data_IF_598658054625
#
_entry.id   IF_598658054625
#
_cell.length_a   1.000
_cell.length_b   1.000
_cell.length_c   1.000
_cell.angle_alpha   90.00
_cell.angle_beta   90.00
_cell.angle_gamma   90.00
#
_symmetry.space_group_name_H-M   'P 1'
#
loop_
_entity.id
_entity.type
_entity.pdbx_description
1 polymer ?
#
# COMPACT_ATOMS: atom_id res chain seq x y z
N UNK A 1 -40.22 -17.61 12.30
CA UNK A 1 -38.70 -18.55 11.60
C UNK A 1 -38.54 -17.12 11.43
N UNK A 2 -36.58 -16.61 11.81
CA UNK A 2 -35.81 -15.94 12.17
C UNK A 2 -34.46 -16.57 11.31
N UNK A 3 -34.94 -16.38 9.63
CA UNK A 3 -33.84 -16.48 8.29
C UNK A 3 -32.64 -15.77 9.12
N UNK A 4 -32.03 -16.34 9.74
CA UNK A 4 -30.75 -16.35 10.26
C UNK A 4 -29.58 -16.45 9.02
N UNK A 5 -29.74 -15.17 8.43
CA UNK A 5 -28.67 -14.88 6.98
C UNK A 5 -27.77 -14.83 7.57
N UNK A 6 -26.25 -15.62 7.39
CA UNK A 6 -25.20 -15.69 7.62
C UNK A 6 -24.33 -15.12 6.66
N UNK A 7 -23.59 -13.86 7.44
CA UNK A 7 -22.99 -12.40 6.33
C UNK A 7 -21.67 -12.45 6.34
N UNK A 8 -20.94 -13.77 7.00
CA UNK A 8 -19.68 -13.92 6.88
C UNK A 8 -19.28 -15.17 6.35
N UNK A 9 -17.82 -15.08 5.55
CA UNK A 9 -16.84 -16.20 4.96
C UNK A 9 -15.76 -16.58 5.70
N UNK A 10 -16.02 -17.84 6.13
CA UNK A 10 -14.84 -18.25 6.92
C UNK A 10 -14.10 -19.14 6.09
N UNK A 11 -12.93 -18.45 6.25
CA UNK A 11 -11.30 -19.07 5.82
C UNK A 11 -10.05 -19.67 6.45
N UNK A 12 -10.08 -21.16 6.15
CA UNK A 12 -9.04 -21.61 6.91
C UNK A 12 -7.66 -21.13 6.33
N UNK A 13 -6.39 -20.79 6.64
CA UNK A 13 -5.19 -19.97 6.59
C UNK A 13 -4.01 -21.22 6.91
N UNK A 14 -3.73 -22.43 6.21
CA UNK A 14 -2.38 -23.20 6.37
C UNK A 14 -1.42 -22.06 6.75
N UNK A 15 -0.31 -22.85 7.37
CA UNK A 15 0.71 -22.48 8.31
C UNK A 15 1.71 -22.60 7.11
N UNK A 16 2.73 -21.42 6.65
CA UNK A 16 3.47 -21.48 5.66
C UNK A 16 5.30 -21.24 6.43
N UNK A 17 6.31 -21.74 6.27
CA UNK A 17 7.55 -21.03 6.60
C UNK A 17 7.68 -20.14 6.21
N UNK A 18 8.20 -18.77 7.24
CA UNK A 18 8.93 -17.60 6.88
C UNK A 18 9.89 -18.06 6.15
N UNK A 19 9.94 -17.24 5.25
CA UNK A 19 11.20 -17.37 4.00
C UNK A 19 11.09 -18.05 2.53
N UNK A 20 10.05 -18.54 2.47
CA UNK A 20 9.46 -18.98 1.47
C UNK A 20 8.56 -18.29 0.44
N UNK A 21 9.25 -17.14 -0.07
CA UNK A 21 8.34 -16.05 -0.82
C UNK A 21 7.43 -16.76 -1.99
N UNK A 22 7.58 -17.91 -2.52
CA UNK A 22 7.01 -18.70 -3.68
C UNK A 22 5.03 -18.80 -3.08
N UNK A 23 5.39 -18.96 -1.81
CA UNK A 23 4.30 -19.71 -1.14
C UNK A 23 3.38 -18.75 -0.30
N UNK A 24 3.44 -17.47 -0.67
CA UNK A 24 3.21 -16.31 -0.03
C UNK A 24 1.61 -15.60 -0.98
N UNK A 25 1.36 -15.17 -0.60
CA UNK A 25 0.19 -14.20 -1.03
C UNK A 25 -0.01 -13.63 -2.08
N UNK A 26 -0.06 -13.50 -3.36
CA UNK A 26 0.19 -12.66 -4.40
C UNK A 26 -0.50 -13.16 -5.68
N UNK A 27 -0.59 -12.28 -6.69
CA UNK A 27 -1.38 -11.95 -7.82
C UNK A 27 -1.70 -13.69 -8.28
N UNK A 28 -0.33 -14.05 -8.25
CA UNK A 28 0.39 -15.23 -9.39
C UNK A 28 -0.09 -16.89 -8.10
N UNK A 29 -0.42 -16.15 -7.10
CA UNK A 29 -0.49 -17.45 -6.16
C UNK A 29 -2.08 -16.88 -4.75
N UNK A 30 -3.41 -17.24 -5.55
CA UNK A 30 -4.72 -16.66 -4.77
C UNK A 30 -5.03 -17.68 -3.77
N UNK A 31 -4.37 -18.95 -2.73
CA UNK A 31 -4.86 -20.01 -2.57
C UNK A 31 -5.65 -19.44 -0.88
N UNK A 32 -5.17 -18.36 -0.64
CA UNK A 32 -5.59 -17.82 0.68
C UNK A 32 -6.74 -16.97 0.95
N UNK A 33 -6.79 -16.13 -0.74
CA UNK A 33 -7.43 -14.96 -1.16
C UNK A 33 -8.59 -14.91 -1.01
N UNK A 34 -9.41 -14.27 -0.75
CA UNK A 34 -10.75 -14.29 -1.53
C UNK A 34 -10.77 -12.53 -2.03
N UNK A 35 -11.81 -13.07 -3.39
CA UNK A 35 -11.93 -11.70 -4.18
C UNK A 35 -13.22 -11.40 -4.28
N UNK A 36 -13.41 -9.82 -4.68
CA UNK A 36 -14.57 -9.23 -4.74
C UNK A 36 -14.39 -8.07 -5.85
N UNK A 37 -15.60 -8.14 -6.23
CA UNK A 37 -15.65 -7.10 -8.08
C UNK A 37 -16.21 -5.75 -7.33
N UNK A 38 -15.12 -4.93 -7.32
CA UNK A 38 -15.81 -3.74 -7.08
C UNK A 38 -15.99 -2.39 -8.49
N UNK A 39 -16.39 -1.15 -8.22
CA UNK A 39 -15.83 -0.54 -9.36
C UNK A 39 -15.59 0.79 -8.66
N UNK A 40 -15.28 1.34 -9.54
CA UNK A 40 -14.17 2.86 -9.08
C UNK A 40 -15.20 3.76 -7.93
N UNK A 41 -14.57 4.25 -7.28
CA UNK A 41 -15.12 4.67 -6.14
C UNK A 41 -16.10 4.26 -4.96
N UNK A 42 -16.02 2.91 -5.22
CA UNK A 42 -16.62 2.08 -4.01
C UNK A 42 -15.71 1.72 -2.56
N UNK A 43 -17.13 2.52 -1.60
CA UNK A 43 -16.20 2.33 -0.32
C UNK A 43 -16.18 0.69 0.53
N UNK A 44 -15.68 0.00 0.48
CA UNK A 44 -15.25 -1.29 0.82
C UNK A 44 -15.12 -1.03 2.67
N UNK A 45 -16.46 -1.46 3.10
CA UNK A 45 -16.10 -1.82 4.50
C UNK A 45 -15.82 -3.23 4.68
N UNK A 46 -14.44 -3.58 5.54
CA UNK A 46 -14.00 -4.78 5.97
C UNK A 46 -13.83 -4.86 7.10
N UNK A 47 -14.42 -6.07 7.77
CA UNK A 47 -14.48 -6.79 9.17
C UNK A 47 -13.70 -7.94 9.16
N UNK A 48 -12.45 -8.08 9.91
CA UNK A 48 -11.82 -9.32 9.81
C UNK A 48 -12.21 -9.99 11.21
N UNK A 49 -12.34 -11.48 11.38
CA UNK A 49 -11.99 -12.17 12.96
C UNK A 49 -11.04 -12.82 12.74
N UNK A 50 -9.87 -12.50 13.63
CA UNK A 50 -8.87 -13.65 13.16
C UNK A 50 -8.54 -14.47 14.90
N UNK A 51 -9.04 -14.44 15.69
CA UNK A 51 -9.16 -15.09 16.97
C UNK A 51 -7.98 -14.94 17.52
N UNK A 52 -7.52 -15.31 18.91
CA UNK A 52 -6.33 -15.17 19.25
C UNK A 52 -4.90 -15.58 18.47
N UNK A 53 -3.93 -14.90 19.19
CA UNK A 53 -2.61 -15.15 19.03
C UNK A 53 -1.99 -15.67 19.20
N UNK A 54 -1.68 -17.05 17.92
CA UNK A 54 -1.38 -18.67 18.44
C UNK A 54 0.77 -18.00 18.48
N UNK A 55 1.03 -18.45 20.10
CA UNK A 55 3.10 -18.33 19.77
C UNK A 55 3.78 -18.55 18.78
N UNK A 56 4.52 -18.18 18.24
CA UNK A 56 5.26 -18.43 17.21
C UNK A 56 5.02 -18.67 16.07
N UNK A 57 3.82 -17.80 15.44
CA UNK A 57 2.77 -17.56 14.22
C UNK A 57 2.27 -16.26 14.12
N UNK A 58 2.42 -15.80 13.04
CA UNK A 58 2.26 -14.42 12.64
C UNK A 58 1.41 -14.51 11.45
N UNK A 59 -0.33 -13.81 11.96
CA UNK A 59 -1.13 -14.04 10.46
C UNK A 59 -0.74 -12.40 10.05
N UNK A 60 -0.57 -12.14 8.46
CA UNK A 60 -0.26 -11.48 7.80
C UNK A 60 -1.71 -11.20 6.72
N UNK A 61 -2.22 -10.23 6.63
CA UNK A 61 -3.50 -9.74 5.60
C UNK A 61 -2.79 -8.52 4.57
N UNK A 62 -3.26 -9.36 3.49
CA UNK A 62 -2.71 -8.49 2.10
C UNK A 62 -3.83 -7.71 1.34
N UNK A 63 -3.98 -6.77 0.88
CA UNK A 63 -4.64 -6.37 0.08
C UNK A 63 -4.59 -6.39 -1.29
N UNK A 64 -4.63 -6.42 -2.17
CA UNK A 64 -4.04 -5.97 -3.42
C UNK A 64 -5.35 -5.73 -4.81
N UNK A 65 -5.03 -4.99 -5.66
CA UNK A 65 -5.72 -4.83 -6.74
C UNK A 65 -5.55 -6.58 -8.05
N UNK A 66 -6.43 -6.04 -8.90
CA UNK A 66 -5.94 -7.25 -10.46
C UNK A 66 -4.99 -6.60 -11.12
N UNK A 67 -4.21 -5.28 -10.53
CA UNK A 67 -2.79 -5.05 -11.29
C UNK A 67 -1.64 -5.03 -10.18
N UNK A 68 -2.12 -5.85 -8.89
CA UNK A 68 -1.15 -5.91 -8.09
C UNK A 68 -0.77 -4.76 -7.20
N UNK A 69 -1.50 -3.78 -7.18
CA UNK A 69 -1.17 -2.49 -6.78
C UNK A 69 -1.92 -3.03 -5.80
N UNK A 70 -0.74 -2.55 -4.04
CA UNK A 70 -1.06 -2.59 -2.63
C UNK A 70 -1.86 -1.67 -2.17
N UNK A 71 -2.75 -1.82 -1.80
CA UNK A 71 -4.27 -1.46 -1.17
C UNK A 71 -3.67 -1.04 0.11
N UNK A 72 -3.73 -2.43 1.20
CA UNK A 72 -3.18 -2.00 2.31
C UNK A 72 -2.68 -3.82 2.47
N UNK A 73 -1.72 -3.30 4.08
CA UNK A 73 -0.89 -4.37 4.29
C UNK A 73 -1.29 -4.62 6.02
N UNK A 74 -1.62 -5.08 6.70
CA UNK A 74 -1.54 -5.58 8.03
C UNK A 74 -0.76 -6.52 8.52
N UNK A 75 0.52 -6.38 9.14
CA UNK A 75 1.01 -7.69 10.06
C UNK A 75 0.57 -8.10 11.49
N UNK A 76 1.07 -9.28 11.46
CA UNK A 76 0.35 -9.64 12.86
C UNK A 76 -0.57 -9.65 13.43
N UNK A 77 -2.05 -9.70 12.61
CA UNK A 77 -3.48 -9.57 13.00
C UNK A 77 -3.62 -10.81 14.30
N UNK A 78 -4.48 -9.89 15.33
CA UNK A 78 -4.88 -10.91 16.26
C UNK A 78 -6.32 -10.09 16.20
N UNK A 79 -7.64 -10.78 16.89
CA UNK A 79 -9.01 -10.42 17.50
C UNK A 79 -9.31 -9.91 16.21
N UNK A 80 -10.22 -9.16 16.22
CA UNK A 80 -11.18 -8.54 15.47
C UNK A 80 -10.26 -6.89 14.62
N UNK A 81 -9.82 -6.59 13.71
CA UNK A 81 -10.11 -5.72 12.92
C UNK A 81 -10.74 -5.29 11.62
N UNK A 82 -11.26 -4.30 11.88
CA UNK A 82 -12.28 -3.05 11.14
C UNK A 82 -11.47 -2.05 10.17
N UNK A 83 -11.27 -2.20 9.12
CA UNK A 83 -10.97 -1.44 7.97
C UNK A 83 -12.18 -0.94 7.14
N UNK A 84 -11.54 0.16 6.54
CA UNK A 84 -12.80 1.33 5.28
C UNK A 84 -11.21 1.72 4.71
N UNK A 85 -11.71 1.02 2.88
CA UNK A 85 -10.93 1.85 2.31
C UNK A 85 -11.74 1.86 1.05
N UNK A 86 -11.24 2.53 -0.04
CA UNK A 86 -11.85 2.75 -1.47
C UNK A 86 -11.19 2.20 -2.45
N UNK A 87 -12.09 1.17 -3.84
CA UNK A 87 -11.26 1.16 -5.09
C UNK A 87 -10.62 2.18 -5.75
N UNK A 88 -9.31 2.56 -5.36
CA UNK A 88 -8.66 3.47 -6.54
C UNK A 88 -8.17 2.93 -8.00
N UNK A 89 -8.41 1.83 -8.66
CA UNK A 89 -8.32 1.36 -9.85
C UNK A 89 -9.33 1.90 -10.54
N UNK A 90 -9.26 2.36 -11.95
CA UNK A 90 -9.54 3.15 -12.93
C UNK A 90 -9.20 2.43 -13.81
N UNK A 91 -9.86 0.98 -14.43
CA UNK A 91 -9.52 0.20 -15.38
C UNK A 91 -9.27 1.82 -16.68
N UNK A 92 -8.03 1.27 -17.38
CA UNK A 92 -8.00 2.12 -18.00
C UNK A 92 -8.83 1.58 -19.17
N UNK A 93 -9.51 2.52 -19.90
CA UNK A 93 -10.64 2.66 -20.86
C UNK A 93 -9.21 1.91 -22.14
N UNK A 94 -8.87 0.58 -22.46
CA UNK A 94 -8.27 0.50 -23.36
C UNK A 94 -9.52 0.68 -24.50
N UNK A 95 -9.26 1.76 -25.40
CA UNK A 95 -9.60 2.42 -26.20
C UNK A 95 -9.36 1.05 -27.24
N UNK A 96 -10.28 -0.02 -27.90
CA UNK A 96 -10.39 -0.74 -28.41
C UNK A 96 -11.03 0.21 -30.05
N UNK A 97 -9.67 0.91 -30.22
CA UNK A 97 -9.98 1.22 -31.69
C UNK A 97 -9.12 0.15 -32.27
N UNK A 98 -9.51 -0.74 -33.45
CA UNK A 98 -9.26 -1.89 -33.94
C UNK A 98 -9.77 -3.12 -33.43
N UNK A 99 -10.94 -3.40 -33.64
CA UNK A 99 -11.30 -4.30 -35.19
C UNK A 99 -12.13 -4.60 -35.67
N UNK A 100 -12.69 -4.64 -37.07
CA UNK A 100 -13.75 -5.04 -37.59
C UNK A 100 -15.19 -6.07 -37.28
N UNK A 101 -16.13 -5.33 -36.33
CA UNK A 101 -17.14 -6.16 -36.85
C UNK A 101 -18.61 -5.42 -37.02
N UNK A 102 -19.39 -6.15 -37.74
CA UNK A 102 -20.36 -5.20 -38.53
C UNK A 102 -21.64 -4.75 -37.27
N UNK A 103 -22.29 -3.69 -37.19
CA UNK A 103 -23.22 -3.01 -37.10
C UNK A 103 -24.56 -3.25 -36.76
N UNK A 104 -24.10 -4.31 -34.92
CA UNK A 104 -25.43 -4.17 -34.39
C UNK A 104 -25.70 -2.88 -33.17
N UNK A 105 -25.02 -1.79 -33.25
CA UNK A 105 -25.76 -0.74 -32.90
C UNK A 105 -26.79 0.27 -33.78
N UNK A 106 -26.83 -0.31 -34.45
CA UNK A 106 -27.88 0.58 -35.60
C UNK A 106 -29.19 -0.41 -36.00
N UNK A 107 -29.62 -1.53 -35.07
CA UNK A 107 -30.63 -1.97 -35.24
C UNK A 107 -31.64 -1.75 -33.96
N UNK A 108 -31.08 -1.06 -32.56
CA UNK A 108 -31.52 -0.75 -31.68
C UNK A 108 -32.41 0.48 -31.41
N UNK A 109 -31.75 1.27 -31.96
CA UNK A 109 -32.23 2.93 -32.27
C UNK A 109 -33.51 3.15 -33.18
N UNK A 110 -34.17 1.69 -33.37
CA UNK A 110 -34.77 1.82 -34.40
C UNK A 110 -36.58 1.30 -33.80
N UNK A 111 -36.49 0.96 -32.31
CA UNK A 111 -37.21 0.40 -31.54
C UNK A 111 -37.36 1.47 -30.09
N UNK A 112 -37.86 2.80 -30.49
CA UNK A 112 -38.86 3.73 -30.03
C UNK A 112 -39.77 3.23 -29.70
N UNK A 113 -39.70 2.20 -28.39
CA UNK A 113 -40.97 1.48 -27.60
C UNK A 113 -40.47 2.81 -25.61
N UNK A 114 -41.48 3.23 -25.69
CA UNK A 114 -41.92 4.28 -24.52
C UNK A 114 -41.55 3.44 -23.31
N UNK A 115 -40.35 3.74 -22.31
CA UNK A 115 -39.48 3.07 -21.47
C UNK A 115 -39.69 4.21 -20.71
N UNK A 116 -40.05 4.26 -19.85
CA UNK A 116 -39.70 4.98 -18.36
C UNK A 116 -38.22 5.16 -18.31
N UNK A 117 -37.80 6.41 -17.82
CA UNK A 117 -36.00 6.46 -17.89
C UNK A 117 -35.21 5.31 -16.56
N UNK A 118 -35.89 5.03 -15.25
CA UNK A 118 -35.94 4.33 -14.16
C UNK A 118 -35.44 2.93 -14.79
N UNK A 119 -35.80 2.47 -15.99
CA UNK A 119 -36.11 0.93 -16.57
C UNK A 119 -34.57 1.18 -17.57
N UNK A 120 -34.13 2.45 -18.04
CA UNK A 120 -33.33 2.61 -18.70
C UNK A 120 -31.83 2.61 -17.92
N UNK A 121 -32.20 2.92 -17.00
CA UNK A 121 -30.90 3.45 -15.95
C UNK A 121 -30.53 1.97 -15.77
N UNK A 122 -31.73 1.12 -15.36
CA UNK A 122 -31.30 -0.05 -14.70
C UNK A 122 -30.62 -1.25 -16.25
N UNK A 123 -31.16 -0.60 -17.54
CA UNK A 123 -30.73 -1.62 -18.53
C UNK A 123 -29.22 -1.58 -18.90
N UNK A 124 -28.79 0.04 -18.73
CA UNK A 124 -27.20 0.31 -18.89
C UNK A 124 -26.64 -0.04 -17.32
N UNK A 125 -27.39 0.00 -16.36
CA UNK A 125 -26.10 -0.81 -15.29
C UNK A 125 -26.01 -2.03 -15.45
N UNK A 126 -27.08 -3.05 -15.84
CA UNK A 126 -27.14 -4.20 -16.67
C UNK A 126 -25.64 -4.58 -17.76
N UNK A 127 -25.94 -3.72 -18.94
CA UNK A 127 -25.34 -3.25 -20.11
C UNK A 127 -23.79 -3.10 -19.58
N UNK A 128 -23.81 -1.95 -18.84
CA UNK A 128 -21.78 -1.50 -18.54
C UNK A 128 -21.68 -1.90 -17.05
N UNK A 129 -22.25 -3.44 -16.75
CA UNK A 129 -22.01 -4.12 -15.52
C UNK A 129 -20.09 -4.60 -15.70
N UNK A 130 -19.62 -4.68 -16.88
CA UNK A 130 -18.45 -5.65 -17.05
C UNK A 130 -17.25 -4.39 -17.37
N UNK A 131 -17.70 -3.22 -17.94
CA UNK A 131 -17.16 -1.92 -18.29
C UNK A 131 -16.76 -0.95 -16.97
N UNK A 132 -15.55 -1.64 -16.15
CA UNK A 132 -15.71 -0.70 -14.93
C UNK A 132 -14.87 -1.72 -13.44
N UNK A 133 -15.58 -2.48 -13.48
CA UNK A 133 -14.96 -3.60 -11.99
C UNK A 133 -14.08 -4.11 -12.81
N UNK A 134 -12.89 -3.53 -11.48
CA UNK A 134 -12.01 -3.80 -10.86
C UNK A 134 -11.98 -5.24 -9.68
N UNK A 135 -11.18 -6.19 -9.76
CA UNK A 135 -11.16 -6.72 -8.54
C UNK A 135 -10.54 -6.88 -7.12
N UNK A 136 -10.54 -6.33 -6.00
CA UNK A 136 -9.63 -6.47 -4.85
C UNK A 136 -9.65 -7.98 -4.53
N UNK A 137 -8.36 -8.32 -3.99
CA UNK A 137 -7.76 -9.54 -3.30
C UNK A 137 -7.52 -9.46 -1.62
N UNK A 138 -8.52 -10.36 -1.20
CA UNK A 138 -8.19 -9.72 0.47
C UNK A 138 -7.27 -11.03 0.41
N UNK A 139 -6.15 -11.44 1.19
CA UNK A 139 -5.66 -12.80 1.28
C UNK A 139 -4.62 -12.83 2.77
N UNK A 140 -4.17 -13.66 3.03
CA UNK A 140 -4.23 -14.17 4.11
C UNK A 140 -2.78 -14.93 4.33
N UNK A 141 -1.91 -14.56 5.09
CA UNK A 141 -0.56 -15.23 4.72
C UNK A 141 -0.16 -15.86 6.84
N UNK A 142 -0.39 -17.10 6.92
CA UNK A 142 -0.30 -17.87 8.49
C UNK A 142 1.34 -18.31 8.55
N UNK A 143 2.61 -17.47 8.81
CA UNK A 143 3.88 -17.32 8.79
C UNK A 143 4.15 -18.02 10.02
N UNK A 144 5.23 -18.64 10.00
CA UNK A 144 6.11 -19.21 11.17
C UNK A 144 7.47 -19.22 10.97
N UNK A 145 8.09 -18.65 12.31
CA UNK A 145 9.60 -19.15 12.44
C UNK A 145 10.60 -20.11 12.95
N UNK A 146 9.49 -20.80 14.06
CA UNK A 146 10.04 -21.94 15.14
C UNK A 146 10.38 -22.94 14.22
N UNK A 147 11.66 -23.44 14.35
CA UNK A 147 12.28 -24.94 13.72
C UNK A 147 12.56 -25.99 15.41
N UNK A 148 11.55 -25.35 16.15
CA UNK A 148 11.90 -26.61 17.06
C UNK A 148 11.23 -27.72 17.08
N UNK A 149 11.84 -28.62 17.06
CA UNK A 149 11.14 -29.98 17.21
C UNK A 149 9.80 -30.35 17.83
N UNK A 150 9.61 -29.54 19.33
CA UNK A 150 8.36 -29.78 19.77
C UNK A 150 7.16 -28.98 19.16
N UNK A 151 7.54 -27.60 18.33
CA UNK A 151 6.62 -26.48 17.53
C UNK A 151 5.84 -27.66 16.48
N UNK A 152 4.67 -27.32 16.91
CA UNK A 152 3.53 -27.79 15.98
C UNK A 152 2.81 -26.79 15.52
N UNK A 153 3.01 -26.25 13.98
CA UNK A 153 2.12 -25.73 13.25
C UNK A 153 1.03 -25.46 12.92
N UNK A 154 -0.15 -24.65 13.21
CA UNK A 154 -1.67 -25.02 13.89
C UNK A 154 -2.20 -24.01 12.43
N UNK A 155 -3.14 -24.38 11.80
CA UNK A 155 -4.72 -23.78 11.36
C UNK A 155 -4.98 -22.36 11.82
N UNK A 156 -5.08 -21.17 10.88
CA UNK A 156 -5.88 -20.20 11.60
C UNK A 156 -7.18 -20.36 10.67
N UNK A 157 -8.16 -19.93 11.28
CA UNK A 157 -9.14 -19.55 10.91
C UNK A 157 -9.67 -17.96 10.83
N UNK A 158 -10.15 -17.51 9.38
CA UNK A 158 -10.50 -16.44 9.70
C UNK A 158 -11.79 -15.96 9.16
N UNK A 159 -13.00 -14.98 9.63
CA UNK A 159 -14.16 -15.01 9.47
C UNK A 159 -14.00 -13.24 8.92
N UNK A 160 -14.62 -12.90 7.51
CA UNK A 160 -14.39 -12.13 6.67
C UNK A 160 -15.94 -11.74 6.42
N UNK A 161 -16.17 -10.46 6.90
CA UNK A 161 -17.20 -9.40 6.35
C UNK A 161 -16.97 -8.07 5.68
N UNK A 162 -17.54 -8.60 4.43
CA UNK A 162 -17.41 -6.99 3.55
C UNK A 162 -19.09 -6.85 3.09
N UNK A 163 -18.84 -5.39 2.93
CA UNK A 163 -19.85 -4.40 2.77
C UNK A 163 -19.41 -3.62 1.93
N UNK A 164 -19.86 -3.71 0.50
CA UNK A 164 -19.65 -2.77 -0.01
C UNK A 164 -20.77 -1.68 -0.93
N UNK A 165 -20.19 -0.39 -0.64
CA UNK A 165 -21.49 0.76 -1.11
C UNK A 165 -21.02 1.97 -1.74
N UNK A 166 -21.70 1.80 -2.51
CA UNK A 166 -21.61 3.17 -3.80
C UNK A 166 -22.27 4.47 -3.03
N UNK A 167 -21.11 5.44 -3.42
CA UNK A 167 -21.42 7.00 -3.01
C UNK A 167 -22.90 7.48 -3.01
N UNK A 168 -23.64 6.99 -4.30
CA UNK A 168 -25.39 7.00 -4.09
C UNK A 168 -25.86 6.27 -3.03
N UNK A 169 -25.50 4.99 -2.52
CA UNK A 169 -25.97 4.58 -1.46
C UNK A 169 -25.76 5.00 -0.14
N UNK A 170 -24.78 5.84 0.09
CA UNK A 170 -24.49 6.12 1.13
C UNK A 170 -25.34 7.42 2.21
N UNK A 171 -25.90 7.50 0.85
CA UNK A 171 -27.29 8.35 0.96
C UNK A 171 -28.21 8.14 1.61
N UNK A 172 -28.67 6.97 1.94
CA UNK A 172 -29.49 5.74 2.74
C UNK A 172 -29.13 5.48 3.55
N UNK A 173 -27.86 5.28 3.83
CA UNK A 173 -27.69 4.64 5.26
C UNK A 173 -27.46 5.38 6.74
N UNK A 174 -27.48 4.83 8.11
CA UNK A 174 -27.86 5.12 8.82
C UNK A 174 -26.10 5.75 9.14
N UNK A 175 -26.19 6.69 9.42
CA UNK A 175 -24.67 7.83 9.24
C UNK A 175 -24.13 7.84 11.08
N UNK A 176 -24.82 6.70 12.00
CA UNK A 176 -24.56 6.60 13.11
C UNK A 176 -23.44 5.42 13.16
N UNK A 177 -23.60 4.63 11.84
CA UNK A 177 -22.47 3.25 12.43
C UNK A 177 -21.45 4.24 11.98
N UNK A 178 -21.48 5.23 11.23
CA UNK A 178 -19.84 5.69 10.93
C UNK A 178 -19.23 6.72 11.62
N UNK A 179 -20.24 7.37 12.74
CA UNK A 179 -19.72 8.07 13.59
C UNK A 179 -18.60 7.30 14.20
N UNK A 180 -18.33 6.12 14.38
CA UNK A 180 -17.16 5.54 15.42
C UNK A 180 -15.88 5.29 14.55
N UNK A 181 -15.85 5.63 13.32
CA UNK A 181 -14.64 5.92 12.70
C UNK A 181 -14.05 7.26 12.72
N UNK A 182 -14.82 8.22 12.75
CA UNK A 182 -14.73 9.49 12.73
C UNK A 182 -14.12 10.34 14.22
N UNK A 183 -14.79 9.58 15.13
CA UNK A 183 -14.30 9.63 16.61
C UNK A 183 -12.68 9.41 16.73
N UNK A 184 -12.23 8.25 16.07
CA UNK A 184 -11.09 7.97 15.86
C UNK A 184 -9.59 8.92 15.35
N UNK A 185 -10.36 9.56 14.33
CA UNK A 185 -9.88 10.66 13.92
C UNK A 185 -9.69 11.76 14.73
N UNK A 186 -10.89 12.48 15.34
CA UNK A 186 -10.70 13.01 15.92
C UNK A 186 -9.81 13.11 17.64
N UNK A 187 -9.92 12.25 18.21
CA UNK A 187 -9.30 11.87 19.11
C UNK A 187 -7.48 11.76 19.24
N UNK A 188 -7.61 11.55 18.29
CA UNK A 188 -5.71 11.79 17.53
C UNK A 188 -5.14 12.87 17.27
N UNK A 189 -6.62 13.99 16.31
CA UNK A 189 -6.02 15.32 16.17
C UNK A 189 -6.35 16.77 17.33
N UNK A 190 -6.88 15.84 18.63
CA UNK A 190 -6.70 16.55 20.17
C UNK A 190 -5.68 16.38 20.38
N UNK A 191 -5.15 15.25 20.27
CA UNK A 191 -4.02 14.52 21.62
C UNK A 191 -2.85 15.34 20.60
N UNK A 192 -2.86 15.45 19.59
CA UNK A 192 -1.43 16.39 19.01
C UNK A 192 -1.58 17.92 19.04
N UNK A 193 -2.69 18.64 19.55
CA UNK A 193 -2.59 19.52 19.61
C UNK A 193 -3.11 19.92 21.23
N UNK A 194 -2.94 19.29 21.99
CA UNK A 194 -3.13 19.11 23.49
C UNK A 194 -1.48 19.13 23.85
N UNK A 195 -0.61 18.05 23.20
CA UNK A 195 0.52 17.74 23.11
C UNK A 195 1.71 19.46 23.51
N UNK A 196 0.93 20.40 22.59
CA UNK A 196 1.46 21.56 22.15
C UNK A 196 1.05 22.85 23.28
N UNK A 197 -0.21 22.66 23.96
CA UNK A 197 -0.46 23.50 25.30
C UNK A 197 -0.94 23.72 26.22
N UNK A 198 0.07 22.37 26.78
CA UNK A 198 0.24 21.94 28.56
C UNK A 198 1.46 22.55 28.71
N UNK A 199 1.72 24.30 28.85
CA UNK A 199 2.09 24.68 29.55
C UNK A 199 0.54 25.98 29.92
N UNK A 200 -0.08 26.04 30.86
CA UNK A 200 -0.79 26.98 31.59
C UNK A 200 -2.56 26.39 30.70
N UNK A 201 -3.14 25.75 32.07
CA UNK A 201 -3.85 25.69 32.66
C UNK A 201 -4.64 24.57 33.06
N UNK A 202 -4.33 24.29 34.64
CA UNK A 202 -5.35 23.00 35.56
C UNK A 202 -6.93 23.82 35.75
N UNK A 203 -7.25 23.07 35.89
CA UNK A 203 -8.97 23.48 36.53
C UNK A 203 -10.27 23.93 35.24
N UNK A 204 -10.68 22.90 34.95
CA UNK A 204 -11.95 22.41 35.25
C UNK A 204 -12.12 20.84 34.71
N UNK A 205 -12.37 20.12 35.85
CA UNK A 205 -13.35 19.00 35.72
C UNK A 205 -14.67 19.09 35.95
N UNK A 206 -15.57 19.11 35.30
CA UNK A 206 -16.81 18.03 35.10
C UNK A 206 -17.55 18.28 34.47
N UNK A 207 -18.38 16.79 33.99
CA UNK A 207 -19.53 16.70 33.37
C UNK A 207 -19.27 17.17 32.18
N UNK A 208 -19.41 15.81 30.91
CA UNK A 208 -20.51 15.25 29.82
C UNK A 208 -20.63 14.36 30.03
N UNK A 209 -21.96 14.13 30.34
CA UNK A 209 -22.64 12.70 30.20
C UNK A 209 -23.29 12.63 28.48
N UNK A 210 -22.57 11.38 28.11
CA UNK A 210 -23.28 10.42 27.39
C UNK A 210 -24.58 11.30 26.76
N UNK A 211 -24.37 12.50 25.87
CA UNK A 211 -25.37 12.86 24.94
C UNK A 211 -24.83 12.50 23.61
N UNK A 212 -25.80 11.16 23.13
CA UNK A 212 -25.57 10.38 21.74
C UNK A 212 -26.77 11.45 21.10
N UNK A 213 -25.98 12.37 20.91
CA UNK A 213 -25.81 13.23 19.52
C UNK A 213 -25.94 12.75 18.30
N UNK A 214 -26.98 12.58 17.89
CA UNK A 214 -27.22 11.47 16.37
C UNK A 214 -26.05 12.02 15.32
N UNK A 215 -25.48 11.38 14.73
CA UNK A 215 -24.44 12.22 14.02
C UNK A 215 -25.13 12.18 12.78
N UNK A 216 -25.30 13.53 12.29
CA UNK A 216 -26.31 13.82 11.34
C UNK A 216 -25.46 13.70 9.88
N UNK A 217 -26.27 13.74 8.80
CA UNK A 217 -25.59 13.98 7.00
C UNK A 217 -24.44 15.41 7.38
N UNK A 218 -24.58 16.52 8.07
CA UNK A 218 -24.17 17.66 8.30
C UNK A 218 -22.61 17.35 8.58
N UNK A 219 -22.87 16.62 9.67
CA UNK A 219 -21.57 16.08 10.75
C UNK A 219 -20.58 14.96 10.25
N UNK A 220 -21.03 14.24 9.01
CA UNK A 220 -20.31 13.63 8.08
C UNK A 220 -20.00 14.65 7.22
N UNK A 221 -20.43 15.60 6.19
CA UNK A 221 -20.20 16.31 4.70
C UNK A 221 -18.72 17.49 5.81
N UNK A 222 -18.83 17.60 6.93
CA UNK A 222 -17.91 18.69 7.43
C UNK A 222 -16.86 17.51 7.70
N UNK A 223 -16.97 16.23 8.36
CA UNK A 223 -15.70 15.54 9.02
C UNK A 223 -14.99 15.19 7.11
N UNK A 224 -15.67 15.10 6.17
CA UNK A 224 -15.22 14.27 4.93
C UNK A 224 -14.31 15.40 4.49
N UNK A 225 -15.11 16.93 4.60
CA UNK A 225 -14.24 18.19 3.84
C UNK A 225 -12.81 18.12 4.66
N UNK A 226 -12.85 18.07 5.78
CA UNK A 226 -11.96 17.90 6.96
C UNK A 226 -11.13 17.40 6.19
N UNK A 227 -11.26 15.76 6.07
CA UNK A 227 -10.54 14.92 5.57
C UNK A 227 -9.93 15.24 4.63
N UNK A 228 -10.49 15.72 3.38
CA UNK A 228 -10.04 16.22 2.24
C UNK A 228 -9.18 17.15 2.23
N UNK A 229 -9.44 18.22 3.49
CA UNK A 229 -8.05 19.30 3.75
C UNK A 229 -6.92 18.63 4.28
N UNK A 230 -6.47 17.31 4.60
CA UNK A 230 -5.36 16.93 5.79
C UNK A 230 -5.11 16.21 4.61
N UNK A 231 -5.78 15.75 3.60
CA UNK A 231 -5.14 14.52 2.73
C UNK A 231 -4.63 15.58 1.59
N UNK A 232 -5.12 16.98 1.48
CA UNK A 232 -4.41 17.83 0.63
C UNK A 232 -2.96 18.26 0.83
N UNK A 233 -3.35 18.38 2.28
CA UNK A 233 -2.00 18.99 3.27
C UNK A 233 -0.59 18.04 3.43
N UNK A 234 -1.22 16.58 3.21
CA UNK A 234 -0.58 14.87 3.27
C UNK A 234 -0.06 15.58 1.60
N UNK A 235 -0.77 15.47 0.71
CA UNK A 235 0.09 15.10 -0.76
C UNK A 235 0.65 16.70 -1.03
N UNK A 236 0.76 18.11 -0.36
CA UNK A 236 1.81 18.71 -0.46
C UNK A 236 2.67 19.02 0.06
N UNK A 237 3.01 18.06 1.33
CA UNK A 237 3.91 17.66 2.16
C UNK A 237 4.99 16.36 1.25
N UNK A 238 4.08 15.38 0.50
CA UNK A 238 4.34 14.12 -0.06
C UNK A 238 5.09 14.96 -1.81
N UNK A 239 4.45 16.13 -2.08
CA UNK A 239 5.23 16.84 -3.42
C UNK A 239 6.93 17.43 -2.22
N UNK A 240 6.53 18.20 -1.46
CA UNK A 240 7.54 18.31 -0.70
C UNK A 240 8.84 17.42 -0.29
N UNK A 241 8.72 16.53 0.17
CA UNK A 241 9.02 15.51 0.20
C UNK A 241 10.18 14.80 -1.05
N UNK A 242 9.06 14.65 -2.20
CA UNK A 242 9.94 14.48 -3.49
C UNK A 242 10.70 15.09 -3.97
N UNK A 243 10.30 17.08 -3.69
CA UNK A 243 11.48 17.59 -4.01
C UNK A 243 12.84 17.40 -3.28
N UNK A 244 12.32 17.51 -1.55
CA UNK A 244 13.66 17.36 -0.78
C UNK A 244 14.57 16.04 -1.49
N UNK A 245 13.97 14.58 -2.21
CA UNK A 245 14.58 13.44 -2.22
C UNK A 245 15.15 14.00 -3.77
N UNK A 246 14.66 14.48 -4.39
CA UNK A 246 15.40 15.15 -5.87
C UNK A 246 16.55 16.02 -5.52
N UNK A 247 17.12 16.99 -4.66
CA UNK A 247 17.78 17.41 -3.96
C UNK A 247 18.61 16.56 -3.45
N UNK A 248 17.95 15.47 -2.82
CA UNK A 248 19.44 14.44 -2.49
C UNK A 248 20.34 13.77 -3.12
N UNK A 249 18.71 13.16 -4.35
CA UNK A 249 19.91 12.57 -5.02
C UNK A 249 20.68 13.43 -6.25
N UNK A 250 20.42 14.71 -6.86
CA UNK A 250 20.86 15.75 -6.91
C UNK A 250 22.54 15.99 -6.35
N UNK A 251 22.42 15.84 -4.85
CA UNK A 251 23.23 15.99 -4.10
C UNK A 251 24.46 14.70 -4.22
N UNK A 252 23.77 13.45 -4.41
CA UNK A 252 24.25 12.44 -4.36
C UNK A 252 24.94 12.20 -5.49
N UNK A 253 24.56 12.55 -6.47
CA UNK A 253 25.18 12.63 -7.92
C UNK A 253 26.16 13.17 -8.05
N UNK A 254 26.53 14.98 -7.12
CA UNK A 254 27.51 15.37 -7.70
C UNK A 254 28.66 15.17 -6.60
N UNK A 255 28.09 14.17 -5.31
CA UNK A 255 29.56 13.99 -4.77
C UNK A 255 30.01 12.22 -5.09
N UNK A 256 28.73 11.82 -5.93
CA UNK A 256 29.28 10.68 -6.86
C UNK A 256 30.89 10.58 -7.72
N UNK A 257 30.23 12.20 -9.14
CA UNK A 257 30.91 12.85 -9.83
C UNK A 257 31.90 13.32 -9.29
N UNK A 258 31.94 14.16 -7.85
CA UNK A 258 33.17 14.07 -7.13
C UNK A 258 34.01 13.02 -7.17
N UNK A 259 33.81 12.40 -5.96
CA UNK A 259 34.22 11.12 -5.63
C UNK A 259 35.11 10.68 -7.04
N UNK A 260 34.71 10.64 -8.50
CA UNK A 260 34.91 10.32 -9.51
C UNK A 260 36.08 10.95 -10.26
N UNK A 261 36.17 12.01 -9.90
CA UNK A 261 37.25 12.76 -10.22
C UNK A 261 38.59 12.94 -9.24
N UNK A 262 37.66 12.81 -8.05
CA UNK A 262 39.28 12.49 -7.26
C UNK A 262 39.85 11.48 -7.42
N UNK A 263 39.12 10.11 -7.67
CA UNK A 263 39.72 8.79 -7.76
C UNK A 263 40.60 8.74 -9.11
N UNK A 264 40.49 9.39 -10.13
CA UNK A 264 40.88 9.53 -11.36
C UNK A 264 42.30 9.99 -11.52
N UNK A 265 41.83 11.51 -10.74
CA UNK A 265 43.03 12.17 -11.02
C UNK A 265 44.61 11.76 -9.67
N UNK A 266 43.55 10.89 -9.03
CA UNK A 266 44.69 10.04 -7.40
C UNK A 266 45.15 9.04 -8.61
N UNK A 267 44.57 8.12 -9.20
CA UNK A 267 45.28 7.05 -10.12
C UNK A 267 46.07 7.58 -10.98
N UNK A 268 46.13 8.70 -11.43
CA UNK A 268 46.62 9.42 -12.89
C UNK A 268 47.89 9.60 -12.08
N UNK A 269 47.89 10.36 -10.70
CA UNK A 269 49.06 10.66 -10.19
C UNK A 269 49.67 9.42 -9.26
N UNK A 270 49.18 8.25 -8.74
CA UNK A 270 49.99 7.44 -8.49
C UNK A 270 50.48 6.36 -9.71
N UNK A 271 50.13 6.40 -10.87
CA UNK A 271 50.54 5.60 -12.21
C UNK A 271 51.83 6.04 -12.38
N UNK A 272 51.94 7.75 -12.26
CA UNK A 272 53.24 8.64 -12.75
C UNK A 272 54.37 8.27 -11.71
N UNK A 273 53.74 8.31 -10.35
CA UNK A 273 54.62 7.95 -9.66
C UNK A 273 55.61 6.68 -9.35
N UNK A 274 54.80 5.66 -9.71
CA UNK A 274 55.55 4.29 -10.18
C UNK A 274 56.46 4.20 -10.99
N UNK A 275 55.67 5.16 -12.09
CA UNK A 275 56.54 4.99 -13.45
C UNK A 275 58.36 5.99 -13.39
N UNK A 276 58.12 6.45 -12.44
CA UNK A 276 59.20 7.42 -11.95
C UNK A 276 60.15 6.36 -10.98
N UNK A 277 59.48 5.93 -9.75
CA UNK A 277 60.32 4.56 -9.14
C UNK A 277 60.99 3.61 -9.89
N UNK A 278 60.28 3.04 -10.75
CA UNK A 278 60.74 2.17 -11.74
C UNK A 278 61.79 2.58 -13.01
N UNK A 279 61.77 3.49 -13.20
CA UNK A 279 63.04 4.30 -13.91
C UNK A 279 63.91 4.81 -12.76
N UNK A 280 63.87 5.06 -11.49
CA UNK A 280 65.02 5.30 -10.69
C UNK A 280 65.67 3.90 -10.35
N UNK A 281 65.13 3.07 -9.80
CA UNK A 281 65.21 1.24 -9.92
C UNK A 281 66.10 0.67 -10.63
N UNK A 282 65.65 1.19 -12.15
CA UNK A 282 66.37 0.33 -13.85
C UNK A 282 67.57 1.19 -13.47
N UNK A 283 67.73 3.04 -12.97
CA UNK A 283 69.02 3.38 -13.04
C UNK A 283 70.21 3.06 -11.92
N UNK A 284 69.49 3.01 -11.06
CA UNK A 284 70.69 1.91 -9.90
C UNK A 284 70.82 0.50 -9.99
N UNK A 285 70.16 -0.41 -11.01
CA UNK A 285 70.43 -1.54 -11.47
C UNK A 285 72.09 -1.42 -12.08
N UNK A 286 71.77 -0.22 -13.10
CA UNK A 286 72.83 -0.24 -13.89
C UNK A 286 74.33 0.54 -13.15
N UNK A 287 73.85 1.13 -12.69
CA UNK A 287 75.18 1.70 -11.68
C UNK A 287 75.28 1.22 -11.15
N UNK A 288 75.04 -0.21 -10.36
CA UNK A 288 75.39 -1.52 -9.48
C UNK A 288 75.99 -1.94 -10.31
N UNK A 289 75.59 -2.10 -11.47
CA UNK A 289 76.53 -3.30 -12.44
C UNK A 289 77.35 -2.51 -13.26
N UNK A 290 77.51 -1.31 -13.26
CA UNK A 290 79.18 -0.69 -14.03
C UNK A 290 79.79 -0.71 -12.58
N UNK A 291 79.38 -0.48 -11.66
CA UNK A 291 80.61 -0.55 -10.42
C UNK A 291 81.06 -1.46 -10.06
N UNK A 292 80.29 -2.38 -9.98
CA UNK A 292 81.01 -4.06 -9.74
C UNK A 292 81.85 -4.15 -11.12
N UNK A 293 81.63 -4.11 -12.20
CA UNK A 293 82.57 -4.53 -13.64
C UNK A 293 83.83 -3.69 -13.66
N UNK A 294 83.41 -2.29 -12.95
CA UNK A 294 84.73 -1.53 -13.05
C UNK A 294 85.76 -1.92 -11.68
N UNK A 295 85.31 -2.70 -11.03
CA UNK A 295 86.49 -3.04 -9.56
C UNK A 295 86.54 -4.35 -9.78
N UNK A 296 86.52 -5.34 -10.50
CA UNK A 296 87.08 -6.40 -11.33
C UNK A 296 86.43 -7.62 -10.00
N UNK A 297 85.11 -7.49 -9.64
CA UNK A 297 84.91 -8.37 -8.48
C UNK A 297 83.92 -9.70 -9.57
N UNK A 298 83.73 -9.31 -10.37
CA UNK A 298 83.09 -10.46 -11.49
C UNK A 298 83.86 -10.07 -12.79
#
# INVERSE_FOLDING_TARGET
MLMIQAYGLGLIVTPQLMGDKKKYSSINNLLNCVSYPTVKDDIIILTVNSGEKLPSQVLNMNIFDSENNKIRYKGDISDELNLIFTNLNNPLKINHNNDHTPDKRNILNKLHIGRNSKEQERIDELMNSDTGKSLIYICFDNLYLDKSWSFQPQDREVELFVDIKNMTTIKQTNYNIYAQYFKKFKYNSDKDVEAKNNEKKTKDKDKDETSKKDFTQVDFENNIKFLESELSDIVENLKNSELILKNLMEQESKLRDANEKIYSEYTKVSIIMIVIISIFGMAQLVYFRCYLKKRKFL
#
